data_IF_197711376991
#
_entry.id   IF_197711376991
#
_cell.length_a   1.000
_cell.length_b   1.000
_cell.length_c   1.000
_cell.angle_alpha   90.00
_cell.angle_beta   90.00
_cell.angle_gamma   90.00
#
_symmetry.space_group_name_H-M   'P 1'
#
loop_
_entity.id
_entity.type
_entity.pdbx_description
1 polymer ?
#
# COMPACT_ATOMS: atom_id res chain seq x y z
N UNK A 1 -70.13 24.69 -4.27
CA UNK A 1 -68.92 24.92 -3.57
C UNK A 1 -68.31 23.78 -2.83
N UNK A 2 -67.16 22.82 -3.15
CA UNK A 2 -66.89 21.56 -2.56
C UNK A 2 -65.31 21.90 -1.73
N UNK A 3 -65.36 20.86 -0.53
CA UNK A 3 -63.99 21.06 -0.36
C UNK A 3 -62.82 20.89 -0.93
N UNK A 4 -61.98 21.55 -0.29
CA UNK A 4 -60.47 21.26 -1.13
C UNK A 4 -59.16 20.93 -0.19
N UNK A 5 -59.35 19.29 0.25
CA UNK A 5 -58.76 18.54 0.85
C UNK A 5 -58.89 18.96 2.52
N UNK A 6 -58.43 18.25 3.19
CA UNK A 6 -59.22 17.68 5.18
C UNK A 6 -57.64 17.36 5.70
N UNK A 7 -57.45 17.30 6.58
CA UNK A 7 -56.13 17.49 7.86
C UNK A 7 -55.99 16.67 8.49
N UNK A 8 -54.65 16.40 9.36
CA UNK A 8 -53.91 15.71 10.14
C UNK A 8 -53.42 15.94 11.26
N UNK A 9 -53.66 15.73 12.29
CA UNK A 9 -53.71 16.34 13.70
C UNK A 9 -53.51 14.79 14.29
N UNK A 10 -52.31 14.21 15.16
CA UNK A 10 -52.19 13.04 16.14
C UNK A 10 -50.82 12.84 17.07
N UNK A 11 -50.90 12.85 17.98
CA UNK A 11 -49.86 12.78 19.03
C UNK A 11 -50.59 12.59 20.96
N UNK A 12 -49.59 12.03 21.42
CA UNK A 12 -49.03 10.79 21.43
C UNK A 12 -49.07 9.53 21.94
N UNK A 13 -48.25 8.60 22.72
CA UNK A 13 -47.07 8.00 23.19
C UNK A 13 -46.67 6.94 23.03
N UNK A 14 -45.57 6.78 23.27
CA UNK A 14 -44.30 5.21 23.29
C UNK A 14 -44.97 4.92 24.91
N UNK A 15 -44.67 3.85 25.24
CA UNK A 15 -43.50 3.11 25.23
C UNK A 15 -42.81 2.05 24.98
N UNK A 16 -41.42 1.78 25.84
CA UNK A 16 -40.80 0.86 26.06
C UNK A 16 -40.86 -0.72 24.62
N UNK A 17 -39.96 -1.68 24.51
CA UNK A 17 -38.25 -1.93 25.07
C UNK A 17 -37.56 -2.74 24.26
N UNK A 18 -36.82 -2.72 23.64
CA UNK A 18 -35.70 -3.73 23.64
C UNK A 18 -34.52 -3.37 23.03
N UNK A 19 -33.12 -4.00 23.46
CA UNK A 19 -32.24 -3.12 23.42
C UNK A 19 -31.23 -4.10 22.53
N UNK A 20 -30.32 -3.86 21.21
CA UNK A 20 -29.50 -4.78 20.59
C UNK A 20 -28.30 -3.92 20.78
N UNK A 21 -27.26 -4.58 21.16
CA UNK A 21 -26.01 -3.59 21.65
C UNK A 21 -25.18 -3.03 20.85
N UNK A 22 -24.73 -2.24 20.38
CA UNK A 22 -23.38 -1.45 19.52
C UNK A 22 -22.87 -2.67 18.56
N UNK A 23 -22.61 -1.86 17.70
CA UNK A 23 -21.40 -1.46 17.25
C UNK A 23 -21.47 0.16 16.29
N UNK A 24 -20.85 0.99 17.38
CA UNK A 24 -20.93 2.56 16.49
C UNK A 24 -19.17 1.80 15.54
N UNK A 25 -19.67 1.88 14.34
CA UNK A 25 -18.89 1.79 13.53
C UNK A 25 -17.88 3.07 13.19
N UNK A 26 -17.04 3.89 14.16
CA UNK A 26 -16.70 5.27 13.83
C UNK A 26 -16.00 5.31 12.44
N UNK A 27 -16.90 5.95 12.01
CA UNK A 27 -16.52 6.52 10.31
C UNK A 27 -15.63 7.73 10.52
N UNK A 28 -14.43 7.30 10.93
CA UNK A 28 -13.18 8.02 11.12
C UNK A 28 -13.01 8.93 9.45
N UNK A 29 -12.78 9.99 9.46
CA UNK A 29 -13.34 11.11 8.86
C UNK A 29 -11.51 11.16 7.01
N UNK A 30 -11.89 9.92 6.35
CA UNK A 30 -11.56 10.17 5.31
C UNK A 30 -12.07 11.54 4.65
N UNK A 31 -11.08 12.17 4.77
CA UNK A 31 -10.73 13.42 4.73
C UNK A 31 -10.72 12.91 2.61
N UNK A 32 -12.28 13.28 2.15
CA UNK A 32 -11.68 13.66 0.71
C UNK A 32 -10.21 14.81 0.03
N UNK A 33 -9.84 14.53 -0.10
CA UNK A 33 -8.16 14.91 -1.08
C UNK A 33 -8.52 14.34 -2.43
N UNK A 34 -8.95 15.11 -3.56
CA UNK A 34 -9.07 14.99 -4.75
C UNK A 34 -7.26 15.19 -5.35
N UNK A 35 -7.20 13.80 -4.38
CA UNK A 35 -5.63 13.67 -4.91
C UNK A 35 -5.30 13.23 -6.59
N UNK A 36 -5.05 14.37 -7.32
CA UNK A 36 -5.49 13.84 -8.65
C UNK A 36 -3.76 13.05 -9.51
N UNK A 37 -3.26 13.14 -8.40
CA UNK A 37 -1.37 12.22 -8.34
C UNK A 37 -1.41 10.54 -8.16
N UNK A 38 -2.33 10.21 -7.65
CA UNK A 38 -2.67 8.86 -6.91
C UNK A 38 -2.63 7.47 -8.46
N UNK A 39 -1.65 6.66 -8.04
CA UNK A 39 -1.67 5.69 -9.29
C UNK A 39 -2.84 5.39 -9.84
N UNK A 40 -3.81 5.47 -10.67
CA UNK A 40 -5.06 4.57 -10.57
C UNK A 40 -4.92 3.07 -11.41
N UNK A 41 -5.29 1.83 -11.44
CA UNK A 41 -5.17 0.75 -11.93
C UNK A 41 -6.10 0.80 -13.06
N UNK A 42 -5.41 0.35 -14.06
CA UNK A 42 -5.91 0.67 -15.35
C UNK A 42 -6.38 -0.87 -16.16
N UNK A 43 -7.34 -0.93 -16.63
CA UNK A 43 -7.98 -2.44 -16.55
C UNK A 43 -8.72 -2.70 -17.88
N UNK A 44 -8.93 -3.33 -18.79
CA UNK A 44 -10.20 -4.12 -19.61
C UNK A 44 -10.98 -5.34 -19.29
N UNK A 45 -12.16 -5.08 -18.97
CA UNK A 45 -12.74 -5.77 -18.66
C UNK A 45 -13.57 -7.10 -19.45
N UNK A 46 -13.36 -7.90 -19.42
CA UNK A 46 -14.48 -9.21 -20.39
C UNK A 46 -15.57 -9.72 -19.56
N UNK A 47 -16.69 -10.43 -19.92
CA UNK A 47 -17.87 -10.86 -19.76
C UNK A 47 -18.51 -11.90 -20.48
N UNK A 48 -19.07 -13.10 -19.58
CA UNK A 48 -19.80 -13.99 -21.05
C UNK A 48 -21.48 -12.97 -21.13
N UNK A 49 -22.15 -12.54 -20.05
CA UNK A 49 -23.48 -11.66 -19.78
C UNK A 49 -23.15 -9.85 -19.66
N UNK A 50 -24.05 -9.23 -19.97
CA UNK A 50 -23.88 -7.85 -19.97
C UNK A 50 -24.39 -7.37 -18.34
N UNK A 51 -25.03 -8.17 -17.63
CA UNK A 51 -25.43 -7.83 -16.37
C UNK A 51 -23.92 -7.77 -15.31
N UNK A 52 -23.41 -9.35 -15.54
CA UNK A 52 -22.15 -9.20 -14.93
C UNK A 52 -20.85 -8.61 -15.27
N UNK A 53 -21.12 -7.16 -16.12
CA UNK A 53 -19.88 -6.38 -16.60
C UNK A 53 -20.63 -5.28 -16.33
N UNK A 54 -21.96 -4.87 -16.29
CA UNK A 54 -22.24 -3.84 -15.75
C UNK A 54 -22.03 -4.32 -14.07
N UNK A 55 -22.28 -5.01 -13.23
CA UNK A 55 -22.41 -5.56 -11.86
C UNK A 55 -20.40 -4.94 -11.26
N UNK A 56 -19.83 -5.33 -12.38
CA UNK A 56 -18.46 -4.94 -12.49
C UNK A 56 -17.85 -3.91 -12.52
N UNK A 57 -18.31 -3.27 -13.19
CA UNK A 57 -17.86 -1.50 -13.72
C UNK A 57 -18.76 -0.81 -12.50
N UNK A 58 -19.82 -0.91 -12.00
CA UNK A 58 -20.27 -0.60 -10.74
C UNK A 58 -19.58 -0.87 -9.34
N UNK A 59 -19.14 -1.77 -9.62
CA UNK A 59 -17.89 -2.33 -7.91
C UNK A 59 -16.68 -1.33 -7.56
N UNK A 60 -16.38 -0.83 -8.49
CA UNK A 60 -15.36 0.57 -8.44
C UNK A 60 -15.52 1.80 -8.02
N UNK A 61 -14.68 2.09 -7.33
CA UNK A 61 -14.05 3.08 -7.10
C UNK A 61 -13.43 4.17 -8.21
N UNK A 62 -12.76 5.67 -7.63
CA UNK A 62 -12.20 6.36 -9.04
C UNK A 62 -11.12 5.72 -9.30
N UNK A 63 -10.20 4.79 -7.77
CA UNK A 63 -8.94 4.38 -8.67
C UNK A 63 -8.53 3.45 -9.02
N UNK A 64 -10.02 2.93 -10.42
CA UNK A 64 -9.82 2.04 -11.27
C UNK A 64 -10.50 2.45 -12.44
N UNK A 65 -9.30 2.58 -13.75
CA UNK A 65 -9.62 3.26 -14.91
C UNK A 65 -10.08 2.16 -15.93
N UNK A 66 -11.20 1.93 -16.06
CA UNK A 66 -11.90 1.11 -16.77
C UNK A 66 -12.13 1.41 -18.63
N UNK A 67 -10.43 1.07 -19.23
CA UNK A 67 -10.10 1.61 -20.81
C UNK A 67 -11.37 0.79 -21.52
N UNK A 68 -11.92 -0.29 -21.42
CA UNK A 68 -12.80 -1.05 -22.10
C UNK A 68 -13.36 -2.51 -21.24
N UNK A 69 -14.72 -2.04 -21.89
CA UNK A 69 -15.47 -3.31 -21.43
C UNK A 69 -16.53 -3.77 -21.92
N UNK A 70 -16.38 -5.11 -22.44
CA UNK A 70 -17.19 -5.69 -23.57
C UNK A 70 -17.99 -7.37 -23.00
N UNK A 71 -18.50 -7.70 -24.27
CA UNK A 71 -19.22 -9.15 -23.69
C UNK A 71 -18.05 -10.33 -24.70
N UNK A 72 -18.15 -11.42 -24.22
CA UNK A 72 -16.90 -12.66 -25.57
C UNK A 72 -15.71 -12.13 -24.85
N UNK A 73 -14.91 -13.35 -25.79
CA UNK A 73 -13.74 -13.46 -25.31
C UNK A 73 -12.87 -12.34 -25.70
N UNK A 74 -11.45 -11.95 -24.83
CA UNK A 74 -10.30 -11.45 -25.09
C UNK A 74 -9.74 -11.66 -26.71
N UNK A 75 -9.83 -10.59 -27.47
CA UNK A 75 -9.28 -10.06 -28.57
C UNK A 75 -7.90 -9.87 -28.60
N UNK A 76 -7.28 -10.04 -29.78
CA UNK A 76 -5.69 -9.66 -30.15
C UNK A 76 -5.79 -8.02 -29.50
N UNK A 77 -6.31 -6.94 -30.15
CA UNK A 77 -6.87 -5.66 -30.26
C UNK A 77 -7.16 -5.64 -28.27
N UNK A 78 -7.66 -6.28 -27.73
CA UNK A 78 -7.49 -6.13 -26.38
C UNK A 78 -6.12 -6.49 -25.88
N UNK A 79 -5.59 -7.13 -26.42
CA UNK A 79 -4.12 -6.98 -25.73
C UNK A 79 -2.72 -5.78 -26.10
N UNK A 80 -3.14 -5.71 -27.42
CA UNK A 80 -2.23 -4.71 -27.65
C UNK A 80 -2.86 -3.25 -27.27
N UNK A 81 -3.76 -3.00 -26.80
CA UNK A 81 -4.51 -2.29 -25.98
C UNK A 81 -3.80 -2.20 -24.68
N UNK A 82 -4.30 -3.32 -23.86
CA UNK A 82 -3.22 -3.43 -22.48
C UNK A 82 -1.66 -3.44 -22.44
N UNK A 83 -1.24 -3.80 -23.93
CA UNK A 83 0.49 -3.42 -23.52
C UNK A 83 0.45 -2.13 -23.79
N UNK A 84 0.13 -1.38 -24.36
CA UNK A 84 0.30 0.10 -24.89
C UNK A 84 -0.49 1.28 -24.06
N UNK A 85 -1.09 1.02 -23.32
CA UNK A 85 -2.03 1.48 -22.44
C UNK A 85 -1.59 1.17 -20.48
N UNK A 86 -0.65 0.12 -20.31
CA UNK A 86 -0.40 -0.45 -19.31
C UNK A 86 -1.27 -1.13 -18.66
N UNK A 87 -2.40 -1.41 -19.09
CA UNK A 87 -3.47 -2.20 -18.57
C UNK A 87 -3.38 -3.64 -17.92
N UNK A 88 -3.98 -4.19 -17.13
CA UNK A 88 -4.70 -5.32 -16.73
C UNK A 88 -5.85 -6.18 -17.49
N UNK A 89 -5.88 -7.60 -17.72
CA UNK A 89 -7.08 -7.91 -18.67
C UNK A 89 -7.75 -8.67 -17.42
N UNK A 90 -9.22 -8.49 -17.30
CA UNK A 90 -9.79 -9.43 -16.44
C UNK A 90 -11.36 -10.11 -17.33
N UNK A 91 -11.24 -11.11 -16.91
CA UNK A 91 -12.54 -11.86 -18.02
C UNK A 91 -13.33 -12.97 -16.95
N UNK A 92 -14.31 -12.43 -16.93
CA UNK A 92 -15.45 -13.35 -15.79
C UNK A 92 -16.33 -14.07 -16.63
N UNK A 93 -16.23 -15.37 -16.43
CA UNK A 93 -16.79 -16.50 -17.20
C UNK A 93 -16.56 -16.77 -18.26
N UNK A 94 -16.08 -16.26 -19.30
CA UNK A 94 -14.88 -15.99 -20.28
C UNK A 94 -13.57 -17.19 -20.54
N UNK A 95 -13.50 -17.86 -21.58
CA UNK A 95 -12.31 -18.34 -21.85
C UNK A 95 -11.52 -18.24 -22.81
N UNK A 96 -10.54 -17.60 -22.71
CA UNK A 96 -9.24 -17.57 -23.13
C UNK A 96 -8.39 -18.08 -24.47
N UNK A 97 -8.55 -18.15 -25.66
CA UNK A 97 -7.98 -19.20 -26.10
C UNK A 97 -6.24 -18.98 -26.23
N UNK A 98 -5.64 -20.24 -25.71
CA UNK A 98 -4.23 -20.72 -25.63
C UNK A 98 -3.40 -19.97 -26.47
N UNK A 99 -3.63 -19.48 -27.79
CA UNK A 99 -2.54 -18.55 -28.05
C UNK A 99 -3.01 -17.10 -27.62
N UNK A 100 -3.96 -16.29 -27.03
CA UNK A 100 -3.94 -15.32 -27.01
C UNK A 100 -3.28 -15.14 -25.56
N UNK A 101 -3.45 -16.26 -24.80
CA UNK A 101 -2.78 -16.36 -23.51
C UNK A 101 -1.23 -16.36 -23.41
N UNK A 102 -0.84 -16.73 -24.73
CA UNK A 102 0.76 -16.77 -25.62
C UNK A 102 1.39 -15.43 -25.52
N UNK A 103 0.52 -15.09 -26.16
CA UNK A 103 0.52 -13.37 -26.64
C UNK A 103 0.55 -12.64 -25.19
N UNK A 104 -0.55 -12.27 -24.88
CA UNK A 104 -0.47 -12.07 -23.37
C UNK A 104 0.89 -11.97 -22.73
N UNK A 105 1.50 -12.94 -22.86
CA UNK A 105 2.60 -13.37 -21.55
C UNK A 105 3.23 -12.47 -22.51
N UNK A 106 4.01 -13.11 -23.85
CA UNK A 106 4.88 -12.58 -24.96
C UNK A 106 4.96 -10.43 -24.47
N UNK A 107 3.82 -10.12 -24.41
CA UNK A 107 3.79 -8.31 -24.36
C UNK A 107 3.46 -8.13 -22.56
N UNK A 108 3.77 -9.12 -22.59
CA UNK A 108 3.84 -8.73 -20.62
C UNK A 108 2.38 -8.43 -20.10
N UNK A 109 1.33 -8.47 -20.69
CA UNK A 109 0.11 -8.22 -20.23
C UNK A 109 -0.16 -8.92 -19.42
N UNK A 110 -1.06 -8.62 -18.14
CA UNK A 110 -1.48 -9.74 -17.12
C UNK A 110 -2.97 -10.00 -17.59
N UNK A 111 -3.73 -11.34 -17.59
CA UNK A 111 -5.02 -11.97 -18.20
C UNK A 111 -4.96 -12.60 -16.53
N UNK A 112 -6.13 -12.07 -15.94
CA UNK A 112 -6.84 -12.85 -14.77
C UNK A 112 -8.45 -13.29 -15.39
N UNK A 113 -8.37 -14.81 -15.40
CA UNK A 113 -9.77 -15.21 -15.60
C UNK A 113 -10.43 -16.08 -14.49
N UNK A 114 -11.69 -15.75 -13.94
CA UNK A 114 -12.39 -16.25 -13.25
C UNK A 114 -14.07 -16.34 -13.29
N UNK A 115 -14.15 -17.11 -12.73
CA UNK A 115 -16.22 -17.86 -12.53
C UNK A 115 -16.69 -16.60 -11.22
N UNK A 116 -15.90 -16.86 -10.27
CA UNK A 116 -16.53 -16.16 -9.24
C UNK A 116 -16.37 -14.38 -8.67
N UNK A 117 -17.49 -13.50 -9.18
CA UNK A 117 -17.61 -12.26 -9.68
C UNK A 117 -16.46 -11.75 -8.15
N UNK A 118 -16.61 -12.41 -6.98
CA UNK A 118 -15.67 -11.39 -6.19
C UNK A 118 -14.16 -12.00 -6.19
N UNK A 119 -13.62 -12.92 -7.02
CA UNK A 119 -12.31 -13.18 -7.00
C UNK A 119 -11.38 -11.71 -8.06
N UNK A 120 -12.43 -11.30 -8.42
CA UNK A 120 -11.93 -10.47 -9.65
C UNK A 120 -11.91 -9.24 -9.14
N UNK A 121 -12.84 -8.95 -8.41
CA UNK A 121 -13.48 -7.41 -7.35
C UNK A 121 -11.97 -7.87 -6.37
N UNK A 122 -12.04 -7.91 -5.37
CA UNK A 122 -10.88 -8.64 -4.87
C UNK A 122 -9.52 -8.75 -5.38
N UNK A 123 -9.06 -9.41 -5.78
CA UNK A 123 -8.03 -9.12 -6.80
C UNK A 123 -7.78 -7.10 -7.34
N UNK A 124 -8.37 -7.07 -7.86
CA UNK A 124 -8.38 -5.57 -8.11
C UNK A 124 -8.40 -4.51 -7.29
N UNK A 125 -8.74 -4.95 -6.09
CA UNK A 125 -9.03 -4.14 -4.76
C UNK A 125 -7.67 -4.48 -4.17
N UNK A 126 -7.19 -5.78 -4.30
CA UNK A 126 -5.31 -6.10 -3.74
C UNK A 126 -4.26 -5.51 -4.44
N UNK A 127 -5.00 -5.06 -5.86
CA UNK A 127 -3.69 -4.54 -6.88
C UNK A 127 -3.94 -3.08 -6.51
N UNK A 128 -5.15 -2.48 -6.55
CA UNK A 128 -5.20 -1.05 -6.03
C UNK A 128 -4.36 -1.01 -4.61
N UNK A 129 -5.23 -1.53 -4.32
CA UNK A 129 -4.14 -1.52 -2.33
C UNK A 129 -2.48 -2.01 -2.59
N UNK A 130 -2.35 -2.69 -3.60
CA UNK A 130 -0.58 -2.63 -3.78
C UNK A 130 -0.29 -1.07 -4.71
N UNK A 131 -1.00 0.08 -5.34
CA UNK A 131 0.02 0.51 -5.45
C UNK A 131 -0.91 2.51 -4.48
N UNK A 132 -1.54 1.82 -3.70
CA UNK A 132 -1.83 2.67 -2.42
C UNK A 132 -0.82 2.57 -1.48
N UNK A 133 -0.28 0.92 -1.65
CA UNK A 133 0.91 0.37 -0.50
C UNK A 133 1.95 1.42 -0.67
N UNK A 134 2.42 2.18 0.29
CA UNK A 134 3.04 3.04 0.38
C UNK A 134 4.49 2.73 -0.24
N UNK A 135 4.67 2.79 -2.06
CA UNK A 135 6.46 3.66 -2.20
C UNK A 135 7.01 4.72 -1.34
N UNK A 136 7.24 4.05 -0.04
CA UNK A 136 7.68 5.36 1.07
C UNK A 136 9.04 5.62 -0.06
N UNK A 137 8.69 6.80 -0.87
CA UNK A 137 10.12 7.29 -1.11
C UNK A 137 11.49 7.76 -0.28
N UNK A 138 11.98 7.09 0.18
CA UNK A 138 12.40 6.74 1.26
C UNK A 138 14.19 6.43 0.57
N UNK A 139 14.85 8.15 0.32
CA UNK A 139 15.98 8.24 -0.12
C UNK A 139 16.56 7.78 0.50
N UNK A 140 17.24 6.80 0.56
CA UNK A 140 18.68 5.97 1.46
C UNK A 140 19.50 7.04 1.41
N UNK A 141 19.62 7.67 2.63
CA UNK A 141 20.95 8.50 2.77
C UNK A 141 22.13 8.03 3.25
N UNK A 142 22.36 6.54 3.55
CA UNK A 142 23.39 5.66 3.98
C UNK A 142 22.95 4.18 4.83
N UNK A 143 23.65 3.57 4.84
CA UNK A 143 24.18 2.39 4.96
C UNK A 143 25.20 2.32 6.44
N UNK A 144 24.73 1.43 7.78
CA UNK A 144 25.70 0.55 8.57
C UNK A 144 25.85 -0.20 9.19
N UNK A 145 27.03 -1.22 8.99
CA UNK A 145 27.00 -2.39 9.33
C UNK A 145 27.02 -2.54 11.30
N UNK A 146 26.64 -3.32 11.87
CA UNK A 146 27.07 -3.20 13.25
C UNK A 146 27.69 -4.02 13.92
N UNK A 147 29.29 -3.86 14.05
CA UNK A 147 30.40 -4.25 14.16
C UNK A 147 30.66 -5.12 15.64
N UNK A 148 30.34 -3.77 16.50
CA UNK A 148 30.42 -4.14 17.83
C UNK A 148 28.88 -3.46 19.11
N UNK A 149 29.23 -4.16 19.75
CA UNK A 149 28.14 -3.43 20.94
C UNK A 149 29.01 -2.84 22.05
N UNK A 150 28.53 -1.86 22.76
CA UNK A 150 29.42 -1.35 23.88
C UNK A 150 28.35 -0.73 24.88
N UNK A 151 28.66 -1.27 26.27
CA UNK A 151 27.51 -0.74 27.53
C UNK A 151 28.23 0.06 28.22
N UNK A 152 27.71 1.54 28.35
CA UNK A 152 28.38 2.47 29.28
C UNK A 152 26.96 2.83 30.27
N UNK A 153 26.93 2.43 31.56
CA UNK A 153 26.10 2.67 32.15
C UNK A 153 24.91 1.75 32.02
N UNK A 154 24.07 2.15 31.80
CA UNK A 154 22.38 1.39 31.11
C UNK A 154 21.91 1.94 29.85
N UNK A 155 22.86 2.66 28.87
CA UNK A 155 22.65 2.74 27.50
C UNK A 155 23.77 1.93 26.54
N UNK A 156 22.94 0.95 25.72
CA UNK A 156 23.27 0.35 24.90
C UNK A 156 23.84 1.13 23.44
N UNK A 157 25.07 1.08 23.45
CA UNK A 157 25.95 1.92 21.89
C UNK A 157 26.15 0.84 20.89
N UNK A 158 25.74 1.08 19.53
CA UNK A 158 25.56 0.13 18.30
C UNK A 158 27.27 1.21 17.63
N UNK A 159 28.18 -0.14 17.60
CA UNK A 159 29.46 0.12 17.26
C UNK A 159 29.02 -0.23 15.56
N UNK A 160 28.93 0.79 15.09
CA UNK A 160 28.91 1.24 13.43
C UNK A 160 29.91 1.49 12.11
N UNK A 161 30.10 0.85 11.43
CA UNK A 161 30.90 1.05 10.34
C UNK A 161 29.73 1.58 9.52
N UNK A 162 30.36 2.77 8.86
CA UNK A 162 29.05 3.41 7.47
C UNK A 162 30.15 2.55 6.40
N UNK A 163 28.64 1.46 5.66
CA UNK A 163 29.21 0.76 4.46
C UNK A 163 28.58 1.83 3.43
N UNK A 164 27.99 2.56 3.11
CA UNK A 164 27.36 3.24 2.16
C UNK A 164 26.91 5.00 2.44
N UNK A 165 27.01 5.71 1.50
CA UNK A 165 26.71 7.05 1.92
C UNK A 165 26.78 7.60 2.98
N UNK A 166 26.18 9.12 3.35
CA UNK A 166 26.37 9.15 5.05
C UNK A 166 25.13 9.12 5.94
N UNK A 167 25.10 8.70 7.44
CA UNK A 167 24.16 8.70 8.47
C UNK A 167 24.28 10.06 9.37
N UNK A 168 23.30 11.00 9.32
CA UNK A 168 23.24 11.85 10.29
C UNK A 168 22.92 11.20 11.63
N UNK A 169 23.57 12.59 12.86
CA UNK A 169 22.15 12.77 14.07
C UNK A 169 21.18 13.09 14.14
N UNK A 170 19.91 12.76 14.52
CA UNK A 170 18.62 12.47 13.79
C UNK A 170 17.75 12.08 12.54
N UNK A 171 18.84 10.81 11.63
CA UNK A 171 18.11 10.87 10.81
C UNK A 171 17.31 9.14 11.77
N UNK A 172 16.33 8.94 10.66
CA UNK A 172 15.39 8.24 11.13
C UNK A 172 16.19 6.93 9.95
N UNK A 173 16.26 5.03 10.64
CA UNK A 173 16.83 4.33 10.57
C UNK A 173 16.08 2.76 10.89
N UNK A 174 15.54 2.16 9.49
CA UNK A 174 14.95 0.88 9.97
C UNK A 174 16.38 0.20 10.14
N UNK A 175 15.90 -0.93 11.33
CA UNK A 175 17.10 -1.81 11.80
C UNK A 175 16.73 -3.14 11.00
N UNK A 176 17.44 -3.46 10.17
CA UNK A 176 17.20 -4.79 9.49
C UNK A 176 18.24 -5.89 9.80
N UNK A 177 17.31 -7.48 9.80
CA UNK A 177 18.44 -8.27 10.40
C UNK A 177 17.96 -9.27 9.08
N UNK A 178 19.07 -10.44 8.76
CA UNK A 178 18.79 -11.37 7.93
C UNK A 178 17.66 -10.70 6.38
N UNK A 179 18.16 -9.47 6.22
CA UNK A 179 17.53 -8.73 5.01
C UNK A 179 16.33 -8.15 5.45
N UNK A 180 15.51 -8.75 6.33
CA UNK A 180 14.31 -7.85 7.04
C UNK A 180 14.48 -6.33 8.14
N UNK A 181 13.31 -5.67 7.93
CA UNK A 181 13.31 -4.29 9.01
C UNK A 181 12.96 -5.13 10.45
N UNK A 182 13.47 -5.31 11.11
CA UNK A 182 12.77 -5.51 12.23
C UNK A 182 12.76 -4.22 13.02
N UNK A 183 12.61 -3.63 12.98
CA UNK A 183 12.07 -2.02 13.76
C UNK A 183 12.78 -0.70 13.35
N UNK A 184 11.69 0.28 13.46
CA UNK A 184 12.21 1.32 13.19
C UNK A 184 12.89 2.27 14.12
N UNK A 185 13.94 3.25 14.13
CA UNK A 185 14.40 3.91 14.95
C UNK A 185 14.93 5.47 15.14
N UNK A 186 15.32 6.08 15.67
CA UNK A 186 15.75 7.28 14.98
C UNK A 186 17.33 7.27 15.94
N UNK A 187 18.32 8.12 15.39
CA UNK A 187 19.71 8.70 15.67
C UNK A 187 19.30 9.74 16.48
N UNK A 188 19.74 9.10 18.01
CA UNK A 188 19.31 10.23 18.95
C UNK A 188 20.99 10.91 19.60
N UNK A 189 22.32 10.14 19.14
CA UNK A 189 23.78 10.47 19.11
C UNK A 189 24.15 9.72 18.35
N UNK A 190 25.68 10.23 17.81
CA UNK A 190 26.86 9.68 17.11
C UNK A 190 28.27 9.94 18.20
N UNK A 191 29.01 9.44 18.03
CA UNK A 191 30.46 9.36 18.73
C UNK A 191 31.28 9.26 18.39
N UNK A 192 32.39 9.60 17.52
CA UNK A 192 33.54 8.90 17.29
C UNK A 192 34.71 9.19 17.97
N UNK A 193 35.46 8.02 18.98
CA UNK A 193 35.81 7.73 19.73
C UNK A 193 35.27 8.60 21.05
N UNK A 194 35.45 9.81 21.32
CA UNK A 194 35.25 10.94 22.18
C UNK A 194 34.53 11.38 22.07
N UNK A 195 34.48 12.15 21.03
CA UNK A 195 33.89 13.37 20.46
C UNK A 195 32.65 12.92 19.85
N UNK A 196 31.83 14.18 20.70
CA UNK A 196 30.32 13.75 19.64
C UNK A 196 30.25 14.49 18.00
N UNK A 197 29.52 13.88 17.41
CA UNK A 197 29.62 14.41 15.81
C UNK A 197 28.30 14.42 15.42
N UNK A 198 27.96 14.97 14.78
CA UNK A 198 26.36 15.49 13.92
C UNK A 198 26.11 14.08 12.77
N UNK A 199 27.82 13.66 11.96
CA UNK A 199 27.18 12.78 11.17
C UNK A 199 28.50 11.76 10.94
N UNK A 200 28.20 10.57 10.21
CA UNK A 200 29.44 9.97 9.81
C UNK A 200 29.23 9.69 8.38
N UNK A 201 30.31 9.24 7.48
CA UNK A 201 30.48 8.84 6.36
C UNK A 201 31.34 7.44 5.28
N UNK A 202 30.68 6.98 4.99
CA UNK A 202 31.44 5.79 4.18
C UNK A 202 32.64 5.53 4.60
N UNK A 203 33.21 4.43 4.77
CA UNK A 203 34.20 3.91 5.64
C UNK A 203 34.79 4.29 7.12
N UNK A 204 34.24 5.26 7.37
CA UNK A 204 34.26 5.32 9.35
C UNK A 204 33.61 4.69 10.16
N UNK A 205 34.34 4.14 11.13
CA UNK A 205 33.40 3.74 12.62
C UNK A 205 32.69 4.75 13.53
N UNK A 206 31.48 4.83 13.92
CA UNK A 206 31.24 5.48 14.88
C UNK A 206 30.65 4.47 16.04
N UNK A 207 30.47 5.42 17.41
CA UNK A 207 29.20 4.76 18.19
C UNK A 207 27.94 4.97 18.44
N UNK A 208 26.62 4.58 18.07
CA UNK A 208 25.47 5.48 17.62
C UNK A 208 24.56 4.97 18.77
N UNK A 209 23.73 5.96 19.46
CA UNK A 209 22.45 5.85 20.16
C UNK A 209 21.26 5.33 19.50
N UNK A 210 19.88 5.09 19.84
CA UNK A 210 18.99 5.03 19.01
C UNK A 210 17.75 5.51 20.03
N UNK A 211 16.86 6.23 19.37
CA UNK A 211 15.56 6.08 20.56
C UNK A 211 14.35 6.06 19.07
N UNK A 212 13.20 5.45 19.92
CA UNK A 212 13.11 5.05 20.95
C UNK A 212 14.27 3.13 21.14
N UNK A 213 14.44 3.09 21.88
CA UNK A 213 15.28 1.92 22.23
C UNK A 213 15.00 0.66 21.52
N UNK A 214 15.92 -0.07 20.75
CA UNK A 214 16.35 -1.29 19.93
C UNK A 214 16.43 -2.34 19.93
N UNK A 215 16.54 -3.70 20.34
CA UNK A 215 17.19 -4.79 20.40
C UNK A 215 18.06 -4.82 19.65
N UNK A 216 18.93 -4.27 19.04
CA UNK A 216 20.29 -4.34 18.23
C UNK A 216 20.78 -5.43 18.60
N UNK A 217 21.88 -6.21 17.54
CA UNK A 217 22.53 -7.52 17.15
C UNK A 217 24.19 -6.94 16.82
N UNK A 218 24.90 -7.70 16.55
CA UNK A 218 26.17 -7.90 15.64
C UNK A 218 26.04 -8.77 14.45
N UNK A 219 26.03 -7.73 13.54
CA UNK A 219 25.89 -7.91 12.26
C UNK A 219 24.45 -7.52 11.43
N UNK A 220 23.91 -7.08 12.54
CA UNK A 220 22.44 -6.53 11.93
C UNK A 220 22.59 -5.04 11.29
N UNK A 221 22.16 -5.03 10.02
CA UNK A 221 22.74 -3.29 9.28
C UNK A 221 21.59 -2.11 9.52
N UNK A 222 21.92 -1.09 9.79
CA UNK A 222 21.41 0.12 10.09
C UNK A 222 20.65 0.54 8.19
N UNK A 223 19.68 1.24 7.96
CA UNK A 223 19.90 1.80 7.06
C UNK A 223 18.98 3.67 7.40
N UNK A 224 19.98 4.56 6.96
CA UNK A 224 19.27 5.74 7.87
C UNK A 224 18.90 6.30 5.98
N UNK A 225 17.52 6.86 6.68
CA UNK A 225 16.42 7.39 5.24
C UNK A 225 15.97 8.55 5.01
N UNK A 226 15.24 9.06 4.36
CA UNK A 226 14.59 10.44 4.73
C UNK A 226 13.17 10.23 3.80
N UNK A 227 11.94 11.05 4.13
CA UNK A 227 10.89 10.92 3.43
C UNK A 227 10.85 12.67 3.35
#
# INVERSE_FOLDING_TARGET
MGFEQVPAVGSIVTPEKQAIIHQEVVLDKFQIVDDEDHPKLKVILKADMQGTLEALRNSFTDDVVILSAGIGSITDTDIFMAETSHAQIFAFNVKTPTQLLKLAENHKVKVFESRIIYEIIENIQTQVLKLLEPTIDETILGEGLIKAEFKIEKVRIAGVQCTKGEITKDSLIHLKRDGKIIKDTKVEGIRQAKDIVDKIKMGNDCGMTFKPYVDFKLNDVIIAYKN
#
